data_IF_266132564109
#
_entry.id   IF_266132564109
#
_cell.length_a   1.000
_cell.length_b   1.000
_cell.length_c   1.000
_cell.angle_alpha   90.00
_cell.angle_beta   90.00
_cell.angle_gamma   90.00
#
_symmetry.space_group_name_H-M   'P 1'
#
loop_
_entity.id
_entity.type
_entity.pdbx_description
1 polymer ?
#
# COMPACT_ATOMS: atom_id res chain seq x y z
N UNK A 1 33.61 13.62 4.19
CA UNK A 1 33.80 12.40 4.70
C UNK A 1 34.53 11.59 3.78
N UNK A 2 35.52 10.30 4.62
CA UNK A 2 36.01 9.39 3.57
C UNK A 2 34.36 9.03 2.83
N UNK A 3 33.98 9.11 1.87
CA UNK A 3 32.87 8.27 1.08
C UNK A 3 32.66 6.74 1.46
N UNK A 4 33.71 6.14 1.55
CA UNK A 4 33.97 4.57 1.90
C UNK A 4 33.47 4.05 3.23
N UNK A 5 33.63 4.93 4.39
CA UNK A 5 33.30 4.58 5.78
C UNK A 5 32.02 4.91 5.70
N UNK A 6 31.76 5.56 5.97
CA UNK A 6 29.97 6.05 5.62
C UNK A 6 29.36 4.64 4.93
N UNK A 7 29.67 4.37 3.28
CA UNK A 7 28.90 3.36 2.74
C UNK A 7 29.24 1.98 3.25
N UNK A 8 30.02 1.34 4.16
CA UNK A 8 30.82 0.39 5.12
C UNK A 8 29.71 0.41 6.13
N UNK A 9 29.90 1.24 6.58
CA UNK A 9 28.37 1.38 7.79
C UNK A 9 26.65 1.31 7.91
N UNK A 10 26.58 2.01 6.33
CA UNK A 10 25.13 1.96 6.14
C UNK A 10 24.95 0.25 5.48
N UNK A 11 26.46 -0.07 4.71
CA UNK A 11 26.23 -1.73 4.08
C UNK A 11 25.70 -2.86 5.71
N UNK A 12 26.80 -2.76 6.50
CA UNK A 12 26.47 -3.47 8.02
C UNK A 12 25.38 -3.17 8.10
N UNK A 13 24.44 -2.18 8.38
CA UNK A 13 22.99 -1.78 9.07
C UNK A 13 22.48 -2.55 8.09
N UNK A 14 22.44 -2.64 7.13
CA UNK A 14 21.51 -3.14 6.09
C UNK A 14 21.80 -4.90 6.06
N UNK A 15 22.63 -5.28 6.36
CA UNK A 15 22.92 -6.61 6.82
C UNK A 15 22.45 -7.14 8.19
N UNK A 16 22.57 -6.20 9.24
CA UNK A 16 21.85 -6.41 10.82
C UNK A 16 19.93 -6.24 10.56
N UNK A 17 19.78 -5.41 9.50
CA UNK A 17 17.97 -5.65 9.59
C UNK A 17 18.05 -6.27 8.60
N UNK A 18 18.53 -7.58 7.79
CA UNK A 18 18.20 -8.60 7.07
C UNK A 18 18.37 -9.72 7.82
N UNK A 19 19.25 -9.55 8.80
CA UNK A 19 18.94 -10.74 9.92
C UNK A 19 18.25 -10.59 11.18
N UNK A 20 17.52 -9.38 11.12
CA UNK A 20 16.45 -9.03 11.90
C UNK A 20 15.01 -9.14 11.25
N UNK A 21 15.05 -9.80 10.16
CA UNK A 21 13.85 -10.31 9.35
C UNK A 21 13.39 -9.03 9.10
N UNK A 22 13.82 -7.88 8.56
CA UNK A 22 13.53 -6.96 7.75
C UNK A 22 12.87 -7.37 6.62
N UNK A 23 11.99 -6.19 5.71
CA UNK A 23 11.31 -6.53 4.65
C UNK A 23 12.53 -5.96 3.77
N UNK A 24 12.90 -6.15 2.54
CA UNK A 24 13.81 -5.55 1.83
C UNK A 24 13.24 -3.69 1.35
N UNK A 25 11.79 -3.89 1.45
CA UNK A 25 11.57 -2.03 1.54
C UNK A 25 11.65 -1.55 2.87
N UNK A 26 11.69 -2.06 3.95
CA UNK A 26 12.09 -1.60 5.21
C UNK A 26 13.34 -1.16 5.22
N UNK A 27 14.75 -2.10 4.82
CA UNK A 27 15.67 -2.56 4.28
C UNK A 27 16.21 -0.84 3.59
N UNK A 28 15.94 -0.61 2.36
CA UNK A 28 15.86 0.43 1.69
C UNK A 28 15.19 1.92 2.29
N UNK A 29 14.20 1.84 3.13
CA UNK A 29 13.95 2.96 3.57
C UNK A 29 14.82 3.52 4.77
N UNK A 30 15.29 2.39 5.46
CA UNK A 30 16.41 3.04 6.71
C UNK A 30 17.75 3.26 6.19
N UNK A 31 18.10 2.64 5.70
CA UNK A 31 19.54 3.10 4.90
C UNK A 31 19.27 4.19 3.97
N UNK A 32 17.89 4.55 3.19
CA UNK A 32 17.50 6.12 2.68
C UNK A 32 17.78 7.16 3.60
N UNK A 33 17.03 6.66 4.79
CA UNK A 33 17.24 7.53 5.85
C UNK A 33 18.22 7.79 5.97
N UNK A 34 19.49 7.07 6.28
CA UNK A 34 20.52 6.94 7.12
C UNK A 34 21.67 7.49 6.24
N UNK A 35 21.19 7.45 4.73
CA UNK A 35 21.97 8.36 3.93
C UNK A 35 21.69 9.87 3.78
N UNK A 36 20.70 10.22 3.88
CA UNK A 36 20.02 11.81 4.01
C UNK A 36 20.30 12.43 5.42
N UNK A 37 20.32 11.70 6.19
CA UNK A 37 21.06 12.05 7.53
C UNK A 37 22.49 12.45 7.73
N UNK A 38 23.31 11.93 7.62
CA UNK A 38 24.83 11.58 6.93
C UNK A 38 24.93 12.79 6.10
N UNK A 39 24.02 12.99 4.76
CA UNK A 39 24.58 14.30 4.18
C UNK A 39 24.07 15.30 4.56
N UNK A 40 23.01 15.37 5.70
CA UNK A 40 22.76 16.83 6.24
C UNK A 40 23.50 17.21 7.61
N UNK A 41 24.20 15.93 8.32
CA UNK A 41 24.93 16.54 9.39
C UNK A 41 26.39 16.74 9.27
N UNK A 42 27.20 15.96 8.16
CA UNK A 42 28.51 15.83 7.46
C UNK A 42 29.30 15.47 8.49
N UNK A 43 28.37 14.69 9.73
CA UNK A 43 29.42 14.09 11.02
C UNK A 43 29.61 12.84 10.84
N UNK A 44 30.76 12.31 11.58
CA UNK A 44 31.14 10.52 12.01
C UNK A 44 29.71 9.92 12.35
N UNK A 45 29.40 9.23 11.67
CA UNK A 45 27.71 8.15 12.37
C UNK A 45 28.37 7.74 13.76
N UNK A 46 29.78 7.19 14.49
CA UNK A 46 29.60 7.29 15.19
C UNK A 46 29.77 8.41 17.02
N UNK A 47 29.77 9.60 16.34
CA UNK A 47 30.08 10.79 17.02
C UNK A 47 28.94 11.38 16.98
N UNK A 48 27.71 10.39 16.67
CA UNK A 48 26.26 11.73 16.92
C UNK A 48 25.97 11.66 18.13
N UNK A 49 25.49 12.46 18.44
CA UNK A 49 24.66 13.23 20.11
C UNK A 49 23.27 13.23 19.84
N UNK A 50 22.92 13.18 20.70
CA UNK A 50 21.43 13.46 20.53
C UNK A 50 20.82 14.77 20.04
N UNK A 51 21.89 15.74 20.20
CA UNK A 51 21.96 17.50 19.28
C UNK A 51 21.47 16.89 18.30
N UNK A 52 22.28 16.55 17.43
CA UNK A 52 22.34 15.98 16.34
C UNK A 52 21.25 15.25 15.84
N UNK A 53 20.75 14.67 16.10
CA UNK A 53 19.55 14.12 15.87
C UNK A 53 18.42 14.95 15.59
N UNK A 54 17.77 15.93 17.30
CA UNK A 54 17.43 17.28 17.07
C UNK A 54 17.58 17.73 16.04
N UNK A 55 18.74 18.69 15.65
CA UNK A 55 18.72 19.43 14.66
C UNK A 55 18.46 18.95 13.62
N UNK A 56 18.97 17.14 12.96
CA UNK A 56 18.55 16.95 12.01
C UNK A 56 16.75 17.19 11.89
N UNK A 57 15.85 16.47 12.94
CA UNK A 57 14.40 16.45 12.73
C UNK A 57 14.26 17.60 12.58
N UNK A 58 14.55 19.16 13.23
CA UNK A 58 13.97 20.42 13.25
C UNK A 58 14.90 20.60 11.76
N UNK A 59 15.35 20.29 11.05
CA UNK A 59 15.55 20.94 10.05
C UNK A 59 14.80 19.86 8.83
N UNK A 60 14.16 18.81 9.12
CA UNK A 60 13.15 18.46 8.25
C UNK A 60 11.82 18.96 8.49
N UNK A 61 11.46 19.49 10.00
CA UNK A 61 10.53 20.58 9.80
C UNK A 61 10.18 21.64 8.98
N UNK A 62 11.70 22.52 9.12
CA UNK A 62 12.12 23.84 8.60
C UNK A 62 11.94 23.33 7.31
N UNK A 63 12.07 22.33 6.61
CA UNK A 63 12.14 22.04 5.23
C UNK A 63 10.25 21.43 4.92
N UNK A 64 9.61 21.91 5.77
CA UNK A 64 7.53 21.39 5.58
C UNK A 64 7.58 19.79 5.25
N UNK A 65 8.50 18.91 5.52
CA UNK A 65 8.50 17.75 5.27
C UNK A 65 7.31 16.78 6.08
N UNK A 66 6.49 16.22 5.85
CA UNK A 66 5.03 15.93 5.70
C UNK A 66 5.72 15.00 7.59
N UNK A 67 4.39 15.44 8.66
CA UNK A 67 4.78 14.63 9.96
C UNK A 67 5.07 13.13 9.95
N UNK A 68 4.12 12.35 9.08
CA UNK A 68 4.72 10.73 8.74
C UNK A 68 6.34 10.85 8.15
N UNK A 69 7.21 11.53 7.65
CA UNK A 69 7.94 11.37 6.87
C UNK A 69 8.85 11.61 8.10
N UNK A 70 8.78 12.87 8.63
CA UNK A 70 9.51 13.35 9.88
C UNK A 70 9.52 11.90 11.39
N UNK A 71 8.73 11.01 11.07
CA UNK A 71 7.98 9.75 12.24
C UNK A 71 8.89 8.76 11.48
N UNK A 72 8.86 8.60 10.22
CA UNK A 72 9.94 7.65 9.62
C UNK A 72 11.44 7.51 9.84
N UNK A 73 11.63 9.03 9.67
CA UNK A 73 13.20 9.05 9.94
C UNK A 73 13.68 9.06 11.67
N UNK A 74 13.02 9.63 12.23
CA UNK A 74 12.96 9.30 13.74
C UNK A 74 13.14 7.61 14.25
N UNK A 75 12.09 6.73 13.45
CA UNK A 75 12.13 5.52 13.53
C UNK A 75 13.33 4.89 13.24
N UNK A 76 13.56 5.21 12.06
CA UNK A 76 14.98 4.70 11.09
C UNK A 76 16.35 5.11 12.32
N UNK A 77 16.27 6.02 12.16
CA UNK A 77 17.51 6.78 13.24
C UNK A 77 17.45 5.71 14.51
N UNK A 78 16.36 5.44 15.20
CA UNK A 78 16.53 5.11 16.56
C UNK A 78 16.68 3.19 16.45
N UNK A 79 16.41 2.47 15.29
CA UNK A 79 16.52 1.23 14.86
C UNK A 79 18.33 1.22 15.03
N UNK A 80 18.90 2.55 13.96
CA UNK A 80 20.03 2.23 13.59
C UNK A 80 20.76 2.95 15.28
N UNK A 81 20.58 3.50 16.20
CA UNK A 81 21.44 3.47 17.26
C UNK A 81 21.25 2.65 18.25
N UNK A 82 20.17 1.29 17.99
CA UNK A 82 20.04 0.52 18.78
C UNK A 82 20.69 -0.27 17.93
N UNK A 83 21.06 -0.83 16.60
CA UNK A 83 22.04 -1.35 15.87
C UNK A 83 23.76 -0.77 16.85
N UNK A 84 23.79 0.47 16.96
CA UNK A 84 24.96 0.94 17.32
C UNK A 84 25.65 0.80 18.45
N UNK A 85 24.54 0.12 19.83
CA UNK A 85 24.56 -0.30 20.91
C UNK A 85 24.53 1.24 21.69
N UNK A 86 23.93 2.41 20.72
CA UNK A 86 23.96 3.57 21.45
C UNK A 86 22.35 4.06 21.60
N UNK A 87 21.43 3.23 22.20
CA UNK A 87 20.30 4.05 22.29
C UNK A 87 20.06 4.90 22.93
N UNK A 88 20.78 5.54 24.39
CA UNK A 88 20.85 6.71 25.03
C UNK A 88 20.67 8.09 24.03
N UNK A 89 21.60 7.73 22.80
CA UNK A 89 21.05 8.96 21.83
C UNK A 89 20.05 9.61 21.34
N UNK A 90 18.82 8.33 21.69
CA UNK A 90 17.57 8.98 21.25
C UNK A 90 16.59 9.31 22.52
N UNK A 91 17.36 9.31 23.76
CA UNK A 91 16.35 9.19 24.67
C UNK A 91 16.17 10.55 24.69
N UNK A 92 16.98 11.62 24.55
CA UNK A 92 16.54 13.17 24.79
C UNK A 92 16.10 13.90 23.40
N UNK A 93 16.06 12.93 22.24
CA UNK A 93 15.18 13.48 20.85
C UNK A 93 13.93 13.49 21.13
N UNK A 94 13.47 14.45 21.26
CA UNK A 94 11.95 15.39 20.91
C UNK A 94 11.30 15.09 19.53
N UNK A 95 10.27 14.92 19.12
CA UNK A 95 9.20 14.83 18.14
C UNK A 95 8.39 15.60 18.19
N UNK A 96 7.71 16.03 17.03
CA UNK A 96 6.41 16.43 17.49
C UNK A 96 5.57 15.21 17.28
N UNK A 97 4.92 14.47 17.79
CA UNK A 97 4.29 13.75 17.53
C UNK A 97 2.64 14.17 16.49
N UNK A 98 2.66 13.30 15.47
CA UNK A 98 1.68 13.70 14.47
C UNK A 98 0.55 13.30 14.88
N UNK A 99 -0.52 14.07 15.67
CA UNK A 99 -1.99 14.07 15.59
C UNK A 99 -2.50 13.25 14.60
N UNK A 100 -2.56 12.38 14.36
CA UNK A 100 -3.34 10.98 13.70
C UNK A 100 -4.83 11.77 13.34
N UNK A 101 -4.76 12.89 12.45
CA UNK A 101 -6.11 13.32 11.95
C UNK A 101 -6.23 11.78 11.07
N UNK A 102 -7.28 11.13 11.62
CA UNK A 102 -8.33 10.61 10.65
C UNK A 102 -8.52 10.95 9.41
N UNK A 103 -7.75 11.16 7.95
CA UNK A 103 -7.91 12.10 6.95
C UNK A 103 -8.81 10.77 6.19
N UNK A 104 -10.13 11.38 5.79
CA UNK A 104 -11.06 10.35 5.36
C UNK A 104 -10.16 9.90 4.04
N UNK A 105 -10.07 8.94 3.31
CA UNK A 105 -9.03 8.41 2.33
C UNK A 105 -10.03 8.66 0.88
N UNK A 106 -9.47 9.31 -0.17
CA UNK A 106 -10.11 9.48 -1.54
C UNK A 106 -10.66 8.59 -2.25
N UNK A 107 -11.46 8.42 -2.51
CA UNK A 107 -12.41 7.60 -2.82
C UNK A 107 -13.01 7.68 -4.52
N UNK A 108 -13.84 7.38 -5.33
CA UNK A 108 -14.38 7.63 -6.42
C UNK A 108 -15.95 7.35 -6.39
N UNK A 109 -16.25 8.83 -6.65
CA UNK A 109 -17.58 9.00 -6.61
C UNK A 109 -18.37 7.77 -8.02
N UNK A 110 -19.31 7.74 -8.04
CA UNK A 110 -19.78 6.72 -8.77
C UNK A 110 -20.08 7.29 -10.66
N UNK A 111 -20.13 8.68 -10.71
CA UNK A 111 -19.30 9.19 -12.25
C UNK A 111 -18.24 8.90 -12.29
N UNK A 112 -17.11 9.46 -11.55
CA UNK A 112 -15.76 9.16 -11.83
C UNK A 112 -15.51 7.89 -11.92
N UNK A 113 -15.95 6.93 -11.54
CA UNK A 113 -15.70 5.49 -11.65
C UNK A 113 -16.48 5.05 -13.03
N UNK A 114 -17.22 5.73 -13.71
CA UNK A 114 -17.97 5.29 -14.81
C UNK A 114 -17.19 5.69 -15.71
N UNK A 115 -16.84 7.06 -15.64
CA UNK A 115 -16.06 7.83 -16.62
C UNK A 115 -14.38 6.77 -16.62
N UNK A 116 -13.82 6.59 -15.70
CA UNK A 116 -12.18 5.26 -15.63
C UNK A 116 -12.97 4.04 -16.27
N UNK A 117 -14.21 3.39 -16.07
CA UNK A 117 -14.09 2.61 -16.68
C UNK A 117 -14.31 2.09 -18.39
N UNK A 118 -15.19 3.73 -18.68
CA UNK A 118 -15.69 3.84 -20.00
C UNK A 118 -14.44 4.47 -20.78
N UNK A 119 -13.36 5.06 -20.04
CA UNK A 119 -11.76 5.46 -20.94
C UNK A 119 -11.07 4.70 -20.80
N UNK A 120 -10.89 3.82 -20.16
CA UNK A 120 -10.09 2.65 -19.84
C UNK A 120 -10.39 1.58 -21.08
N UNK A 121 -12.05 1.16 -21.05
CA UNK A 121 -12.36 0.70 -22.26
C UNK A 121 -12.16 1.07 -23.40
N UNK A 122 -12.03 2.33 -23.66
CA UNK A 122 -11.75 2.93 -25.21
C UNK A 122 -10.79 2.91 -25.71
N UNK A 123 -9.65 2.59 -24.36
CA UNK A 123 -8.44 2.76 -24.65
C UNK A 123 -8.16 0.86 -25.71
N UNK A 124 -8.63 0.14 -25.40
CA UNK A 124 -8.83 -1.03 -26.23
C UNK A 124 -7.80 -2.18 -25.38
N UNK A 125 -6.95 -1.39 -24.66
CA UNK A 125 -5.73 -2.40 -24.03
C UNK A 125 -6.02 -3.54 -23.18
N UNK A 126 -6.48 -5.10 -23.60
CA UNK A 126 -7.15 -5.69 -22.32
C UNK A 126 -6.48 -5.92 -21.21
N UNK A 127 -5.25 -5.44 -21.19
CA UNK A 127 -4.58 -5.95 -19.63
C UNK A 127 -4.45 -5.15 -18.87
N UNK A 128 -4.87 -3.85 -19.83
CA UNK A 128 -4.93 -2.59 -18.56
C UNK A 128 -6.36 -2.72 -18.45
N UNK A 129 -6.92 -2.92 -18.95
CA UNK A 129 -8.86 -3.16 -18.77
C UNK A 129 -8.93 -3.62 -17.41
N UNK A 130 -8.05 -5.37 -17.65
CA UNK A 130 -8.44 -6.21 -16.84
C UNK A 130 -7.92 -5.89 -15.43
N UNK A 131 -6.67 -5.08 -15.51
CA UNK A 131 -6.01 -4.52 -13.70
C UNK A 131 -6.84 -3.22 -13.13
N UNK A 132 -7.74 -2.66 -14.00
CA UNK A 132 -8.46 -1.80 -13.75
C UNK A 132 -9.48 -2.53 -12.99
N UNK A 133 -10.42 -3.11 -13.61
CA UNK A 133 -11.37 -4.13 -13.21
C UNK A 133 -11.06 -4.66 -11.76
N UNK A 134 -10.12 -5.58 -11.99
CA UNK A 134 -9.50 -6.35 -10.86
C UNK A 134 -8.87 -5.91 -9.63
N UNK A 135 -8.22 -4.62 -9.54
CA UNK A 135 -8.70 -3.56 -8.46
C UNK A 135 -9.62 -3.18 -7.79
N UNK A 136 -10.18 -2.68 -9.03
CA UNK A 136 -11.74 -2.42 -8.28
C UNK A 136 -12.66 -2.76 -7.65
N UNK A 137 -12.83 -3.67 -8.11
CA UNK A 137 -13.66 -4.91 -8.20
C UNK A 137 -13.30 -6.13 -6.49
N UNK A 138 -11.70 -5.98 -6.50
CA UNK A 138 -11.47 -7.39 -5.31
C UNK A 138 -10.64 -6.65 -4.18
N UNK A 139 -10.56 -5.03 -4.41
CA UNK A 139 -9.64 -4.31 -3.48
C UNK A 139 -7.91 -5.00 -3.29
N UNK A 140 -7.91 -5.81 -3.69
CA UNK A 140 -6.20 -6.57 -3.73
C UNK A 140 -5.29 -5.22 -3.85
N UNK A 141 -4.40 -5.17 -3.22
CA UNK A 141 -2.74 -4.64 -3.01
C UNK A 141 -2.60 -4.46 -4.62
N UNK A 142 -1.96 -3.67 -5.42
CA UNK A 142 -1.20 -2.88 -6.26
C UNK A 142 0.08 -4.22 -6.51
N UNK A 143 0.66 -4.49 -5.61
CA UNK A 143 1.61 -5.74 -5.02
C UNK A 143 1.16 -6.73 -5.20
N UNK A 144 0.29 -7.27 -4.73
CA UNK A 144 -1.05 -8.42 -4.85
C UNK A 144 -1.62 -9.06 -5.92
N UNK A 145 -1.87 -8.36 -6.65
CA UNK A 145 -2.08 -7.96 -8.44
C UNK A 145 -1.16 -8.24 -9.29
N UNK A 146 0.49 -7.58 -9.37
CA UNK A 146 1.36 -8.03 -9.67
C UNK A 146 2.03 -9.11 -9.81
N UNK A 147 2.02 -9.51 -8.49
CA UNK A 147 2.10 -11.18 -7.80
C UNK A 147 1.36 -12.26 -8.20
N UNK A 148 -0.02 -11.86 -8.92
CA UNK A 148 -0.57 -12.95 -9.47
C UNK A 148 0.05 -14.00 -10.38
N UNK A 149 -0.63 -14.81 -10.15
CA UNK A 149 -0.29 -15.71 -11.63
C UNK A 149 -1.61 -16.26 -12.49
N UNK A 150 -1.44 -17.25 -13.28
CA UNK A 150 -2.49 -17.30 -14.03
C UNK A 150 -3.08 -18.74 -13.65
N UNK A 151 -2.69 -19.70 -12.62
CA UNK A 151 -2.96 -20.34 -11.78
C UNK A 151 -3.73 -19.83 -10.90
N UNK A 152 -3.58 -18.74 -10.20
CA UNK A 152 -4.48 -18.08 -8.91
C UNK A 152 -5.55 -17.75 -9.61
N UNK A 153 -6.38 -18.00 -10.69
CA UNK A 153 -7.58 -17.44 -11.41
C UNK A 153 -8.37 -18.85 -11.20
N UNK A 154 -9.64 -18.89 -10.40
CA UNK A 154 -9.94 -20.11 -10.49
C UNK A 154 -11.29 -19.61 -10.92
N UNK A 155 -12.00 -20.50 -11.73
CA UNK A 155 -12.87 -19.89 -13.02
C UNK A 155 -13.57 -21.83 -12.49
N UNK A 156 -14.56 -21.55 -11.73
CA UNK A 156 -15.61 -22.62 -11.54
C UNK A 156 -16.89 -22.06 -12.21
N UNK A 157 -18.10 -23.55 -12.52
CA UNK A 157 -18.98 -22.94 -13.05
C UNK A 157 -20.12 -21.92 -11.49
N UNK A 158 -19.98 -22.53 -10.75
CA UNK A 158 -20.80 -21.48 -9.67
C UNK A 158 -19.87 -20.50 -8.77
N UNK A 159 -18.57 -20.32 -9.32
CA UNK A 159 -17.56 -19.32 -8.24
C UNK A 159 -16.41 -19.15 -9.30
N UNK A 160 -16.18 -18.21 -9.07
CA UNK A 160 -14.89 -17.12 -9.83
C UNK A 160 -14.21 -16.53 -8.55
N UNK A 161 -12.98 -16.76 -8.25
CA UNK A 161 -11.78 -16.22 -7.27
C UNK A 161 -11.12 -15.86 -7.86
N UNK A 162 -9.71 -15.37 -7.05
CA UNK A 162 -8.13 -15.07 -7.24
C UNK A 162 -7.73 -15.86 -5.82
N UNK A 163 -6.96 -16.45 -5.83
CA UNK A 163 -5.80 -16.76 -4.25
C UNK A 163 -4.97 -15.65 -4.78
N UNK A 164 -4.67 -14.87 -3.81
CA UNK A 164 -3.81 -14.08 -2.69
C UNK A 164 -2.83 -14.61 -2.20
N UNK A 165 -1.67 -14.79 -2.13
CA UNK A 165 -0.84 -15.46 -1.76
C UNK A 165 0.14 -14.33 -0.45
N UNK A 166 0.75 -14.94 0.27
CA UNK A 166 0.82 -14.02 1.29
C UNK A 166 3.14 -14.05 0.83
N UNK A 167 3.64 -13.06 1.29
CA UNK A 167 5.50 -13.04 0.99
C UNK A 167 5.95 -14.37 1.40
N UNK A 168 5.49 -15.39 2.10
CA UNK A 168 5.85 -17.12 2.11
C UNK A 168 5.16 -17.73 0.94
N UNK A 169 4.69 -17.49 0.38
CA UNK A 169 3.64 -17.95 -1.25
C UNK A 169 2.46 -18.92 -0.47
N UNK A 170 2.32 -18.83 0.53
CA UNK A 170 1.14 -19.54 0.89
C UNK A 170 -0.13 -18.77 0.79
N UNK A 171 -1.54 -19.61 0.22
CA UNK A 171 -2.43 -18.53 0.12
C UNK A 171 -3.10 -18.26 1.66
N UNK A 172 -2.99 -16.84 1.52
CA UNK A 172 -3.30 -15.70 2.60
C UNK A 172 -4.89 -15.83 2.79
N UNK A 173 -5.56 -15.38 1.24
CA UNK A 173 -7.01 -15.12 1.20
C UNK A 173 -7.55 -15.68 -0.29
N UNK A 174 -8.62 -16.22 0.21
CA UNK A 174 -10.00 -15.74 -1.68
C UNK A 174 -10.47 -15.04 -1.53
N UNK A 175 -10.77 -13.94 -2.95
CA UNK A 175 -10.79 -13.06 -3.10
C UNK A 175 -12.06 -13.45 -3.72
N UNK A 176 -13.30 -13.09 -4.16
CA UNK A 176 -14.28 -13.61 -5.09
C UNK A 176 -14.05 -12.54 -6.30
N UNK A 177 -14.74 -13.08 -7.63
CA UNK A 177 -15.18 -12.43 -8.63
C UNK A 177 -16.08 -12.05 -8.94
N UNK A 178 -16.40 -10.61 -9.18
CA UNK A 178 -18.16 -10.17 -10.12
C UNK A 178 -17.47 -10.78 -11.66
N UNK A 179 -19.19 -10.56 -12.02
CA UNK A 179 -18.62 -11.49 -13.43
C UNK A 179 -18.14 -10.43 -14.54
N UNK A 180 -18.09 -9.56 -14.37
CA UNK A 180 -17.52 -8.12 -15.36
C UNK A 180 -15.96 -8.43 -14.76
N UNK A 181 -15.84 -8.29 -13.33
CA UNK A 181 -14.46 -9.20 -13.68
C UNK A 181 -13.49 -9.87 -14.11
N UNK A 182 -13.93 -11.18 -14.08
CA UNK A 182 -13.43 -11.79 -14.55
C UNK A 182 -13.67 -12.27 -15.96
N UNK A 183 -14.35 -11.51 -16.84
CA UNK A 183 -14.71 -11.39 -18.23
C UNK A 183 -13.41 -10.30 -18.61
N UNK A 184 -13.50 -9.77 -18.08
CA UNK A 184 -12.00 -9.19 -19.02
C UNK A 184 -11.10 -9.66 -18.61
N UNK A 185 -10.82 -10.15 -16.89
CA UNK A 185 -9.48 -11.18 -17.19
C UNK A 185 -9.38 -12.36 -18.23
N UNK A 186 -10.93 -13.04 -18.45
CA UNK A 186 -10.85 -13.79 -19.53
C UNK A 186 -10.39 -13.18 -21.00
N UNK A 187 -10.68 -12.10 -21.43
CA UNK A 187 -10.56 -11.70 -22.60
C UNK A 187 -9.29 -11.23 -22.87
N UNK A 188 -8.30 -10.77 -21.78
CA UNK A 188 -7.03 -10.56 -21.95
C UNK A 188 -6.55 -11.91 -21.77
N UNK A 189 -6.54 -13.14 -20.76
CA UNK A 189 -6.01 -14.15 -21.03
C UNK A 189 -6.01 -15.04 -22.71
N UNK A 190 -7.43 -14.80 -23.24
CA UNK A 190 -7.37 -15.00 -24.68
C UNK A 190 -6.85 -14.41 -26.03
N UNK A 191 -6.18 -13.61 -25.19
CA UNK A 191 -5.20 -12.68 -25.71
C UNK A 191 -3.99 -12.84 -26.09
N UNK A 192 -3.69 -13.80 -25.52
CA UNK A 192 -2.30 -14.08 -24.97
C UNK A 192 -2.00 -15.41 -26.04
N UNK A 193 -1.02 -15.19 -26.68
CA UNK A 193 -0.56 -16.59 -27.72
C UNK A 193 -0.51 -17.76 -26.88
N UNK A 194 0.18 -17.45 -25.88
CA UNK A 194 1.05 -18.89 -24.87
C UNK A 194 0.66 -18.07 -23.70
N UNK A 195 0.16 -19.30 -22.64
CA UNK A 195 -0.38 -18.98 -21.28
C UNK A 195 1.45 -18.71 -20.44
N UNK A 196 1.18 -17.32 -19.91
CA UNK A 196 1.89 -16.47 -19.07
C UNK A 196 1.58 -16.99 -17.93
N UNK A 197 2.57 -17.50 -16.90
CA UNK A 197 2.69 -17.71 -15.19
C UNK A 197 3.62 -16.62 -14.84
N UNK A 198 3.37 -15.04 -15.05
CA UNK A 198 2.18 -14.78 -14.48
C UNK A 198 1.18 -13.95 -15.30
N UNK A 199 0.20 -13.50 -13.88
CA UNK A 199 -1.14 -13.53 -15.14
C UNK A 199 -0.97 -11.85 -15.68
N UNK A 200 -0.34 -11.38 -15.16
CA UNK A 200 -0.09 -9.76 -15.97
C UNK A 200 1.26 -9.48 -16.76
N UNK A 201 1.48 -9.66 -17.58
CA UNK A 201 2.47 -9.55 -18.46
C UNK A 201 2.95 -8.11 -18.69
N UNK A 202 4.34 -7.22 -18.85
CA UNK A 202 4.75 -6.53 -19.42
C UNK A 202 4.45 -6.35 -20.89
N UNK A 203 4.77 -5.17 -21.78
CA UNK A 203 5.70 -5.33 -23.19
C UNK A 203 6.30 -6.19 -23.08
N UNK A 204 7.28 -6.11 -21.91
CA UNK A 204 8.73 -6.88 -22.70
C UNK A 204 8.64 -8.62 -22.04
N UNK A 205 7.31 -9.25 -21.92
CA UNK A 205 6.98 -10.42 -21.59
C UNK A 205 7.39 -10.72 -20.27
N UNK A 206 7.82 -9.76 -19.52
CA UNK A 206 7.99 -9.76 -17.60
C UNK A 206 6.88 -9.46 -17.08
N UNK A 207 6.62 -10.03 -15.70
CA UNK A 207 5.92 -9.46 -14.72
C UNK A 207 5.76 -8.32 -14.29
N UNK A 208 4.18 -7.52 -14.84
CA UNK A 208 4.09 -6.12 -14.47
C UNK A 208 4.53 -5.43 -13.02
N UNK A 209 5.53 -4.72 -13.30
CA UNK A 209 5.47 -4.11 -11.76
C UNK A 209 4.14 -3.21 -11.26
N UNK A 210 4.24 -3.19 -9.76
CA UNK A 210 3.49 -1.52 -9.45
C UNK A 210 4.14 -0.53 -10.13
N UNK A 211 5.13 0.11 -10.14
CA UNK A 211 5.04 1.48 -10.80
C UNK A 211 4.51 1.06 -12.35
N UNK A 212 4.27 0.00 -12.83
CA UNK A 212 3.61 0.35 -14.46
C UNK A 212 2.31 0.49 -14.14
N UNK A 213 2.03 -0.12 -12.99
CA UNK A 213 0.50 -0.63 -13.00
C UNK A 213 0.07 1.13 -12.41
N UNK A 214 0.99 1.86 -11.76
CA UNK A 214 0.84 2.83 -11.18
C UNK A 214 0.92 3.79 -12.38
N UNK A 215 1.58 4.03 -13.30
CA UNK A 215 1.72 4.71 -14.21
C UNK A 215 0.55 4.66 -15.55
N UNK A 216 0.13 3.28 -15.90
CA UNK A 216 -1.25 3.62 -16.26
C UNK A 216 -2.34 3.54 -15.59
N UNK A 217 -2.43 3.67 -14.39
CA UNK A 217 -3.62 4.97 -13.58
C UNK A 217 -3.45 6.54 -13.66
N UNK A 218 -2.20 6.44 -13.72
CA UNK A 218 -1.76 7.65 -13.40
C UNK A 218 -2.38 8.82 -15.06
N UNK A 219 -2.54 7.97 -15.89
CA UNK A 219 -3.04 8.72 -16.93
C UNK A 219 -4.85 8.95 -16.59
N UNK A 220 -5.55 8.06 -15.98
CA UNK A 220 -6.60 8.51 -15.95
C UNK A 220 -6.88 9.31 -14.09
N UNK A 221 -5.84 9.97 -13.50
CA UNK A 221 -5.80 11.03 -12.67
C UNK A 221 -6.28 9.46 -11.10
N UNK A 222 -5.59 8.40 -11.09
CA UNK A 222 -6.29 7.89 -10.29
C UNK A 222 -4.95 6.92 -9.87
N UNK A 223 -4.87 6.48 -8.36
CA UNK A 223 -3.71 5.19 -8.08
C UNK A 223 -4.35 3.76 -7.80
N UNK A 224 -3.69 3.01 -6.65
CA UNK A 224 -4.05 1.59 -6.96
C UNK A 224 -4.88 1.94 -5.43
N UNK A 225 -4.72 3.01 -4.26
CA UNK A 225 -4.80 3.01 -3.05
C UNK A 225 -6.57 3.62 -3.14
N UNK A 226 -6.27 4.40 -4.21
CA UNK A 226 -8.12 5.29 -4.81
C UNK A 226 -9.11 4.05 -4.97
N UNK A 227 -8.47 3.56 -5.87
CA UNK A 227 -9.27 1.90 -6.44
C UNK A 227 -9.72 0.87 -5.01
N UNK A 228 -8.79 0.78 -3.92
CA UNK A 228 -9.12 0.13 -2.70
C UNK A 228 -9.77 0.42 -1.99
N UNK A 229 -9.65 1.69 -1.81
CA UNK A 229 -10.41 2.71 -0.82
C UNK A 229 -11.90 2.93 -1.19
N UNK A 230 -11.99 3.25 -3.00
CA UNK A 230 -14.03 3.07 -3.48
C UNK A 230 -14.50 1.75 -3.18
N UNK A 231 -13.51 0.62 -3.46
CA UNK A 231 -13.59 -0.80 -3.07
C UNK A 231 -14.39 -0.58 -1.79
N UNK A 232 -14.14 -0.53 -0.67
CA UNK A 232 -13.85 -0.58 0.74
C UNK A 232 -15.16 0.41 0.68
N UNK A 233 -15.18 1.83 0.50
CA UNK A 233 -16.15 2.30 0.99
C UNK A 233 -17.99 1.75 0.21
N UNK A 234 -17.30 1.66 -1.11
CA UNK A 234 -18.51 0.94 -1.56
C UNK A 234 -19.41 -0.66 -1.04
N UNK A 235 -18.32 -1.49 -0.07
CA UNK A 235 -19.00 -2.39 0.79
C UNK A 235 -19.80 -1.59 1.97
N UNK A 236 -18.86 -0.55 2.39
CA UNK A 236 -19.74 -0.06 4.00
C UNK A 236 -20.74 1.18 3.60
N UNK A 237 -20.98 1.35 2.27
CA UNK A 237 -22.30 2.07 1.90
C UNK A 237 -23.36 1.15 1.61
N UNK A 238 -23.15 -0.98 1.09
CA UNK A 238 -23.71 -1.06 0.91
C UNK A 238 -23.80 -2.28 2.20
N UNK A 239 -23.83 -1.79 3.73
CA UNK A 239 -23.82 -2.29 4.46
C UNK A 239 -23.02 -4.00 5.24
N UNK A 240 -21.77 -3.83 4.12
CA UNK A 240 -21.51 -4.79 4.89
C UNK A 240 -20.52 -4.81 6.01
N UNK A 241 -20.38 -5.59 6.66
CA UNK A 241 -19.57 -5.96 8.20
C UNK A 241 -18.24 -5.43 7.92
N UNK A 242 -17.53 -4.39 8.87
CA UNK A 242 -16.13 -4.30 8.54
C UNK A 242 -15.52 -5.50 8.72
N UNK A 243 -15.24 -6.70 9.30
CA UNK A 243 -14.39 -7.62 9.32
C UNK A 243 -14.61 -8.40 8.26
N UNK A 244 -15.66 -8.57 7.36
CA UNK A 244 -15.54 -9.36 5.94
C UNK A 244 -14.59 -8.31 5.08
N UNK A 245 -15.04 -6.75 5.22
CA UNK A 245 -14.24 -6.05 4.30
C UNK A 245 -12.66 -5.96 4.94
N UNK A 246 -12.38 -6.26 6.06
CA UNK A 246 -11.30 -6.24 6.12
C UNK A 246 -10.41 -7.60 5.70
N UNK A 247 -11.08 -8.75 5.96
CA UNK A 247 -10.94 -9.53 5.38
C UNK A 247 -10.84 -9.59 3.73
N UNK A 248 -11.79 -9.52 2.87
CA UNK A 248 -11.87 -9.13 1.28
C UNK A 248 -10.46 -8.01 1.29
N UNK A 249 -10.22 -6.93 1.78
CA UNK A 249 -8.73 -5.97 1.96
C UNK A 249 -7.77 -6.97 2.34
N UNK A 250 -7.89 -7.71 3.35
CA UNK A 250 -6.35 -7.98 3.86
C UNK A 250 -5.96 -6.77 4.38
N UNK A 251 -6.41 -6.02 5.56
CA UNK A 251 -6.29 -5.56 6.09
C UNK A 251 -5.66 -6.33 7.65
N UNK A 252 -3.90 -5.94 7.81
CA UNK A 252 -3.96 -6.58 9.28
C UNK A 252 -4.47 -5.85 10.63
N UNK A 253 -5.19 -4.60 10.75
CA UNK A 253 -5.29 -3.87 11.69
C UNK A 253 -6.60 -3.55 11.16
N UNK A 254 -7.92 -3.73 11.85
CA UNK A 254 -9.04 -3.51 11.93
C UNK A 254 -9.37 -2.08 11.68
N UNK A 255 -9.04 -0.61 12.41
CA UNK A 255 -8.50 0.51 12.32
C UNK A 255 -8.44 1.41 10.90
N UNK A 256 -7.72 0.38 10.52
CA UNK A 256 -7.63 0.44 8.47
C UNK A 256 -9.26 0.48 7.85
N UNK A 257 -9.85 -0.25 8.39
CA UNK A 257 -11.25 -0.46 7.66
C UNK A 257 -12.14 0.45 8.53
N UNK A 258 -12.00 0.35 9.61
CA UNK A 258 -12.95 1.35 10.45
C UNK A 258 -12.85 3.21 10.06
N UNK A 259 -12.11 3.52 9.09
CA UNK A 259 -12.35 4.76 8.83
C UNK A 259 -13.42 4.99 7.89
N UNK A 260 -13.71 3.83 6.92
CA UNK A 260 -14.77 4.35 5.80
C UNK A 260 -16.14 4.45 6.85
N UNK A 261 -16.27 3.98 8.00
CA UNK A 261 -17.67 3.60 8.89
C UNK A 261 -17.94 5.08 9.05
N UNK A 262 -17.26 6.69 9.27
CA UNK A 262 -17.30 7.38 9.30
C UNK A 262 -18.14 8.14 8.34
N UNK A 263 -18.27 8.11 7.04
CA UNK A 263 -19.05 8.71 6.04
C UNK A 263 -20.72 8.40 6.13
N UNK A 264 -20.95 7.48 6.82
CA UNK A 264 -22.22 7.13 7.18
C UNK A 264 -22.86 8.34 8.37
N UNK A 265 -23.35 9.07 8.11
CA UNK A 265 -24.13 10.22 9.06
C UNK A 265 -25.30 9.48 9.37
N UNK A 266 -24.76 8.80 10.04
CA UNK A 266 -26.28 7.87 11.04
C UNK A 266 -26.98 9.24 11.20
N UNK A 267 -28.15 9.76 10.73
CA UNK A 267 -29.21 10.18 11.08
C UNK A 267 -29.70 8.96 12.46
N UNK A 268 -29.48 9.36 13.89
CA UNK A 268 -29.50 8.57 14.78
C UNK A 268 -31.33 8.43 14.81
N UNK A 269 -31.92 9.27 14.43
CA UNK A 269 -33.23 8.95 14.59
C UNK A 269 -33.46 7.92 13.92
N UNK A 270 -33.53 8.37 12.44
CA UNK A 270 -34.35 7.61 11.18
C UNK A 270 -32.96 5.82 11.45
N UNK A 271 -32.16 5.67 12.30
CA UNK A 271 -31.35 4.47 12.35
C UNK A 271 -32.45 3.68 13.48
N UNK A 272 -32.90 4.12 14.25
CA UNK A 272 -34.09 3.78 15.62
C UNK A 272 -35.32 3.45 15.11
N UNK A 273 -35.54 4.22 14.08
CA UNK A 273 -37.01 4.23 13.55
C UNK A 273 -37.15 2.89 12.85
N UNK A 274 -35.93 2.61 11.92
CA UNK A 274 -35.68 1.65 11.25
C UNK A 274 -35.44 0.29 11.32
N UNK A 275 -34.91 0.65 12.73
CA UNK A 275 -34.98 -1.05 13.27
C UNK A 275 -36.34 -1.07 14.05
N UNK A 276 -36.87 -0.25 14.59
CA UNK A 276 -38.22 -0.53 15.74
C UNK A 276 -39.27 -0.34 15.19
N UNK A 277 -39.79 -0.01 14.16
CA UNK A 277 -40.34 0.53 13.38
C UNK A 277 -40.88 -0.55 12.10
N UNK A 278 -40.03 -1.14 11.79
CA UNK A 278 -40.37 -2.22 10.71
C UNK A 278 -41.32 -3.11 10.97
N UNK A 279 -43.12 -2.94 10.64
CA UNK A 279 -44.14 -4.20 10.46
C UNK A 279 -43.74 -4.42 9.11
#
# INVERSE_FOLDING_TARGET
MDTSAKDEMIFSFAEWLRDQGKSANTIKTYTGVLSQFCDQTQKILTEIHSEDVQGYLDYLENCKKSPGTIEKHYIALNVFFKFLGKPQVMLSVERKVKEHKFEIPETLSINEQQILLRDIEAEGNLRNIAIVYLLLHTGIRVSELCDLNGRDVIMETERNYILVRNAKGEIDRSVPLTLSAIQHVKNYLYSLKEKADPLFISSYNQRITPRSVQYILKKYNVHPHKLRHTFCQRLVDNGIDIQTISKLAGHKDLNVTKRYLKEKSLDLANAIDQTFTKH
#
